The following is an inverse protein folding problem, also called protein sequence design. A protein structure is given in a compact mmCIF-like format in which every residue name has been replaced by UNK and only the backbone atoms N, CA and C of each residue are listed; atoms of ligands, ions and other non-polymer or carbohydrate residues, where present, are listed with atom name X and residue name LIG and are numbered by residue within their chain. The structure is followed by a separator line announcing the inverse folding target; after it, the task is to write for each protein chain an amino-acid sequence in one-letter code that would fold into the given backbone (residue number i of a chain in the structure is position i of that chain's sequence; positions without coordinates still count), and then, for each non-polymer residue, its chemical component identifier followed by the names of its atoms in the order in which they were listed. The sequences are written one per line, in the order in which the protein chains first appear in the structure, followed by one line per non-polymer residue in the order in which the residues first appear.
data_IF_407648826318
#
_entry.id   IF_407648826318
#
_cell.length_a   1.000
_cell.length_b   1.000
_cell.length_c   1.000
_cell.angle_alpha   90.00
_cell.angle_beta   90.00
_cell.angle_gamma   90.00
#
_symmetry.space_group_name_H-M   'P 1'
#
loop_
_entity.id
_entity.type
_entity.pdbx_description
1 polymer ?
#
# COMPACT_ATOMS: atom_id res chain seq x y z
N UNK A 1 18.06 6.23 3.22
CA UNK A 1 17.18 5.56 2.85
C UNK A 1 15.96 6.07 2.44
N UNK A 2 14.96 5.37 1.13
CA UNK A 2 14.26 5.81 0.41
C UNK A 2 13.20 4.44 1.30
N UNK A 3 12.82 4.64 2.37
CA UNK A 3 11.47 3.36 2.72
C UNK A 3 10.32 3.83 2.04
N UNK A 4 10.27 2.78 1.03
CA UNK A 4 9.03 2.48 0.50
C UNK A 4 8.21 1.29 1.32
N UNK A 5 6.85 2.05 1.52
CA UNK A 5 5.86 1.36 2.28
C UNK A 5 4.38 0.79 1.07
N UNK A 6 3.92 -0.40 1.78
CA UNK A 6 2.70 -0.45 0.80
C UNK A 6 1.68 -1.22 1.65
N UNK A 7 0.70 -0.26 2.11
CA UNK A 7 -0.65 -0.88 2.45
C UNK A 7 -1.28 -1.88 1.88
N UNK A 8 -1.53 -3.17 2.51
CA UNK A 8 -2.32 -4.25 1.80
C UNK A 8 -3.00 -4.73 2.40
N UNK A 9 -4.82 -5.17 1.59
CA UNK A 9 -5.18 -6.31 2.34
C UNK A 9 -5.21 -7.55 1.48
N UNK A 10 -5.66 -9.09 1.90
CA UNK A 10 -5.56 -10.21 1.52
C UNK A 10 -6.80 -9.80 0.83
N UNK A 11 -8.10 -9.17 0.79
CA UNK A 11 -9.56 -9.10 0.54
C UNK A 11 -9.25 -8.23 -1.04
N UNK A 12 -7.87 -7.60 -1.33
CA UNK A 12 -7.96 -6.94 -2.42
C UNK A 12 -7.04 -7.15 -3.40
N UNK A 13 -7.52 -7.61 -4.64
CA UNK A 13 -7.07 -7.89 -6.13
C UNK A 13 -6.08 -6.82 -6.34
N UNK A 14 -6.09 -5.48 -6.23
CA UNK A 14 -5.06 -4.76 -6.56
C UNK A 14 -4.00 -4.62 -5.79
N UNK A 15 -3.94 -4.44 -4.27
CA UNK A 15 -2.76 -5.32 -3.22
C UNK A 15 -1.91 -6.27 -4.08
N UNK A 16 -2.79 -7.15 -4.15
CA UNK A 16 -1.95 -8.59 -4.96
C UNK A 16 -1.78 -8.19 -5.83
N UNK A 17 -1.58 -7.22 -7.27
CA UNK A 17 -0.86 -6.52 -8.47
C UNK A 17 -0.01 -5.59 -7.99
N UNK A 18 0.00 -4.91 -6.65
CA UNK A 18 0.79 -4.12 -6.36
C UNK A 18 1.90 -4.74 -5.95
N UNK A 19 1.79 -6.08 -5.14
CA UNK A 19 3.38 -6.38 -4.56
C UNK A 19 3.89 -7.45 -5.58
N UNK A 20 3.05 -7.69 -6.65
CA UNK A 20 4.06 -8.51 -7.51
C UNK A 20 4.42 -8.00 -8.92
N UNK A 21 4.07 -6.17 -8.93
CA UNK A 21 4.66 -5.61 -9.71
C UNK A 21 6.34 -5.04 -9.13
N UNK A 22 6.00 -4.47 -7.59
CA UNK A 22 7.45 -4.08 -6.94
C UNK A 22 8.04 -5.84 -6.96
N UNK A 23 7.68 -6.35 -6.92
CA UNK A 23 8.78 -8.05 -6.81
C UNK A 23 9.39 -7.78 -8.44
N UNK A 24 8.91 -8.09 -9.36
CA UNK A 24 9.49 -8.24 -10.56
C UNK A 24 9.91 -6.95 -10.99
N UNK A 25 9.83 -5.78 -10.35
CA UNK A 25 10.68 -4.79 -10.63
C UNK A 25 11.64 -4.48 -9.74
N UNK A 26 12.23 -5.90 -8.71
CA UNK A 26 13.17 -5.55 -8.43
C UNK A 26 13.28 -4.34 -6.66
N UNK A 27 12.30 -3.87 -6.92
CA UNK A 27 12.03 -2.68 -5.71
C UNK A 27 12.10 -3.54 -4.13
N UNK A 28 13.11 -2.50 -3.65
CA UNK A 28 12.40 -2.70 -1.93
C UNK A 28 11.44 -2.36 -1.53
N UNK A 29 10.64 -2.83 -0.41
CA UNK A 29 9.57 -2.24 0.00
C UNK A 29 9.18 -3.20 0.98
N UNK A 30 8.95 -2.28 2.08
CA UNK A 30 7.98 -3.00 3.44
C UNK A 30 6.31 -3.05 2.86
N UNK A 31 6.00 -4.07 3.05
CA UNK A 31 4.48 -4.53 3.29
C UNK A 31 4.02 -4.17 4.62
N UNK A 32 3.01 -3.27 4.59
CA UNK A 32 1.95 -3.56 5.64
C UNK A 32 0.65 -4.29 5.40
N UNK A 33 0.53 -5.44 5.77
CA UNK A 33 -0.71 -6.38 5.88
C UNK A 33 -1.66 -5.63 7.13
N UNK A 34 -2.59 -5.05 6.48
CA UNK A 34 -3.81 -4.24 7.40
C UNK A 34 -4.32 -5.14 8.07
N UNK A 35 -4.56 -6.64 7.89
CA UNK A 35 -5.79 -7.86 8.03
C UNK A 35 -4.95 -8.36 9.49
N UNK A 36 -3.34 -8.14 9.32
CA UNK A 36 -2.64 -8.62 10.27
C UNK A 36 -2.20 -7.69 11.62
N UNK A 37 -1.84 -6.58 11.06
CA UNK A 37 -1.60 -5.28 11.23
C UNK A 37 -2.18 -3.93 11.65
N UNK A 38 -3.64 -4.29 12.38
CA UNK A 38 -4.83 -3.59 12.47
C UNK A 38 -4.45 -1.93 13.17
N UNK A 39 -3.37 -2.29 14.04
CA UNK A 39 -2.76 -0.79 14.59
C UNK A 39 -2.30 0.05 13.57
N UNK A 40 -2.39 -0.75 11.94
CA UNK A 40 -1.31 0.39 11.13
C UNK A 40 -2.70 0.93 10.51
N UNK A 41 -4.40 0.54 10.44
CA UNK A 41 -5.28 1.06 10.11
C UNK A 41 -5.65 3.04 10.13
N UNK A 42 -5.24 3.13 11.20
CA UNK A 42 -4.99 4.83 11.62
C UNK A 42 -4.36 6.08 10.83
N UNK A 43 -3.10 4.82 10.62
CA UNK A 43 -1.85 5.14 9.79
C UNK A 43 -2.28 5.28 8.52
N UNK A 44 -3.00 4.27 8.03
CA UNK A 44 -3.63 4.36 6.41
C UNK A 44 -4.56 5.65 5.85
N UNK A 45 -5.46 5.23 6.99
CA UNK A 45 -7.01 6.52 7.13
C UNK A 45 -5.97 7.80 7.41
N UNK A 46 -5.02 8.30 7.50
CA UNK A 46 -4.30 9.44 8.03
C UNK A 46 -3.54 9.79 6.26
N UNK A 47 -3.24 9.08 5.65
CA UNK A 47 -3.03 8.90 4.29
C UNK A 47 -3.78 9.20 3.13
N UNK A 48 -5.30 8.62 3.75
CA UNK A 48 -6.12 8.78 2.49
C UNK A 48 -7.46 9.48 2.87
N UNK A 49 -7.04 10.84 3.93
CA UNK A 49 -8.34 11.33 4.50
C UNK A 49 -9.64 10.59 4.99
N UNK A 50 -9.79 9.34 5.60
CA UNK A 50 -10.36 8.46 6.58
C UNK A 50 -10.73 7.65 5.40
N UNK A 51 -10.24 7.30 4.35
CA UNK A 51 -11.06 6.11 3.69
C UNK A 51 -9.93 5.14 3.47
N UNK A 52 -10.94 3.99 3.75
CA UNK A 52 -10.29 2.81 3.91
C UNK A 52 -9.90 1.96 2.68
N UNK A 53 -9.35 3.08 1.70
CA UNK A 53 -8.77 2.09 0.58
C UNK A 53 -7.68 1.08 0.32
N UNK A 54 -7.20 0.82 -0.19
CA UNK A 54 -6.08 -0.23 -0.46
C UNK A 54 -5.97 -0.93 -1.74
N UNK A 55 -4.61 -1.00 -2.57
CA UNK A 55 -3.32 -0.41 -1.74
C UNK A 55 -3.16 0.50 -1.88
N UNK A 56 -2.21 1.61 -0.68
CA UNK A 56 -1.75 2.70 -0.17
C UNK A 56 -0.39 2.32 -0.60
N UNK A 57 0.25 3.74 -1.42
CA UNK A 57 1.66 2.97 -1.42
C UNK A 57 2.66 4.61 -1.08
N UNK A 58 3.61 4.52 -0.16
CA UNK A 58 4.11 5.54 0.37
C UNK A 58 5.80 5.64 0.10
N UNK A 59 6.19 6.74 -1.19
CA UNK A 59 7.42 6.34 -1.60
C UNK A 59 8.00 7.64 -1.50
N UNK A 60 9.10 8.01 -0.40
CA UNK A 60 9.55 9.40 -0.22
C UNK A 60 8.86 10.21 0.63
N UNK A 61 7.99 9.94 1.33
CA UNK A 61 6.44 10.92 1.84
C UNK A 61 5.97 11.32 0.33
N UNK A 62 5.90 10.78 -0.87
CA UNK A 62 4.77 10.51 -2.01
C UNK A 62 3.63 9.58 -1.62
N UNK A 63 2.47 10.09 -1.19
CA UNK A 63 1.38 8.92 -1.23
C UNK A 63 0.76 9.19 -2.08
N UNK A 64 0.44 7.64 -2.73
CA UNK A 64 -0.66 7.28 -4.20
C UNK A 64 -1.25 6.34 -3.29
N UNK A 65 -2.97 6.60 -3.87
CA UNK A 65 -3.90 5.86 -3.38
C UNK A 65 -4.38 5.06 -4.66
N UNK A 66 -4.29 3.64 -4.47
CA UNK A 66 -4.69 2.56 -5.39
C UNK A 66 -3.18 2.35 -5.98
N UNK A 67 -3.59 1.31 -7.18
CA UNK A 67 -2.36 1.00 -7.44
C UNK A 67 -3.14 0.28 -9.40
N UNK A 68 -2.47 1.43 -10.35
CA UNK A 68 -2.63 0.77 -12.02
C UNK A 68 -4.07 1.33 -12.26
N UNK A 69 -4.52 2.38 -11.50
CA UNK A 69 -5.94 3.03 -11.83
C UNK A 69 -6.72 2.25 -12.57
N UNK A 70 -7.91 1.19 -12.15
CA UNK A 70 -9.12 0.26 -13.13
C UNK A 70 -9.59 1.69 -13.43
N UNK A 71 -9.74 2.34 -15.07
CA UNK A 71 -10.61 3.54 -15.15
C UNK A 71 -12.05 2.83 -14.74
#
# INVERSE_FOLDING_TARGET
MAETLIYTHPDCAYSSAAKMDYRKRKMEYREVDLSKQADQIPALLQLTDGERVTPVIVEDGVVTIGFKGGT
#
